data_IF_201552426920
#
_entry.id   IF_201552426920
#
_cell.length_a   1.000
_cell.length_b   1.000
_cell.length_c   1.000
_cell.angle_alpha   90.00
_cell.angle_beta   90.00
_cell.angle_gamma   90.00
#
_symmetry.space_group_name_H-M   'P 1'
#
loop_
_entity.id
_entity.type
_entity.pdbx_description
1 polymer ?
#
# COMPACT_ATOMS: atom_id res chain seq x y z
N UNK A 1 -6.90 22.35 -9.52
CA UNK A 1 -5.56 21.99 -9.74
C UNK A 1 -4.72 21.63 -8.56
N UNK A 2 -3.79 21.03 -8.72
CA UNK A 2 -3.20 20.30 -7.44
C UNK A 2 -1.92 21.68 -7.23
N UNK A 3 -1.70 21.65 -6.01
CA UNK A 3 -0.46 22.76 -5.59
C UNK A 3 0.24 22.02 -5.91
N UNK A 4 1.70 22.62 -5.46
CA UNK A 4 3.01 22.16 -5.62
C UNK A 4 3.05 21.11 -4.71
N UNK A 5 3.03 21.62 -3.21
CA UNK A 5 2.93 20.62 -2.05
C UNK A 5 2.16 19.57 -2.10
N UNK A 6 1.27 19.64 -2.55
CA UNK A 6 0.10 18.36 -2.65
C UNK A 6 0.69 17.40 -4.09
N UNK A 7 1.22 17.97 -4.84
CA UNK A 7 2.10 16.89 -5.56
C UNK A 7 3.57 16.69 -5.02
N UNK A 8 4.37 17.51 -4.50
CA UNK A 8 5.50 16.50 -3.50
C UNK A 8 4.91 15.56 -2.49
N UNK A 9 3.78 15.67 -1.61
CA UNK A 9 3.11 14.95 -0.69
C UNK A 9 2.25 13.29 -1.47
N UNK A 10 2.06 13.49 -3.32
CA UNK A 10 1.28 12.48 -3.59
C UNK A 10 2.94 12.09 -4.15
N UNK A 11 3.80 12.54 -5.01
CA UNK A 11 4.77 11.69 -5.07
C UNK A 11 5.62 10.92 -3.88
N UNK A 12 5.59 11.28 -2.98
CA UNK A 12 6.19 10.54 -1.49
C UNK A 12 5.08 9.49 -1.53
N UNK A 13 3.56 9.18 -1.59
CA UNK A 13 2.71 8.96 -1.60
C UNK A 13 2.99 7.09 -3.04
N UNK A 14 3.53 8.01 -3.92
CA UNK A 14 3.89 6.82 -4.67
C UNK A 14 4.84 6.11 -4.16
N UNK A 15 6.10 6.44 -3.68
CA UNK A 15 7.27 6.48 -3.02
C UNK A 15 7.51 5.21 -1.91
N UNK A 16 5.92 5.16 -1.30
CA UNK A 16 5.49 4.60 -0.56
C UNK A 16 4.92 2.51 -0.96
N UNK A 17 4.28 3.19 -1.37
CA UNK A 17 3.27 1.96 -2.00
C UNK A 17 4.24 1.06 -3.24
N UNK A 18 4.84 2.00 -4.17
CA UNK A 18 5.37 1.27 -5.35
C UNK A 18 6.29 -0.38 -4.87
N UNK A 19 7.05 0.05 -3.94
CA UNK A 19 7.67 -1.30 -3.56
C UNK A 19 7.16 -2.13 -3.75
N UNK A 20 6.14 -2.68 -3.03
CA UNK A 20 4.91 -3.52 -2.72
C UNK A 20 4.24 -3.86 -4.22
N UNK A 21 3.78 -3.06 -4.66
CA UNK A 21 3.07 -3.17 -5.98
C UNK A 21 4.09 -3.77 -6.90
N UNK A 22 5.37 -3.69 -6.97
CA UNK A 22 6.69 -4.21 -8.14
C UNK A 22 6.87 -5.57 -7.09
N UNK A 23 6.82 -5.45 -5.81
CA UNK A 23 6.88 -6.91 -5.99
C UNK A 23 5.39 -7.64 -6.30
N UNK A 24 4.31 -7.59 -6.33
CA UNK A 24 3.22 -7.91 -6.58
C UNK A 24 3.21 -8.21 -8.10
N UNK A 25 3.58 -7.56 -9.01
CA UNK A 25 4.26 -7.91 -10.07
C UNK A 25 5.14 -8.80 -10.18
N UNK A 26 6.27 -8.97 -9.29
CA UNK A 26 7.27 -9.85 -9.61
C UNK A 26 6.97 -11.06 -9.44
N UNK A 27 5.97 -11.47 -8.52
CA UNK A 27 5.54 -12.99 -7.72
C UNK A 27 5.26 -13.73 -8.79
N UNK A 28 4.80 -13.96 -10.38
CA UNK A 28 4.87 -14.80 -11.00
C UNK A 28 6.20 -15.65 -11.58
N UNK A 29 7.04 -14.48 -11.50
CA UNK A 29 8.57 -14.81 -11.73
C UNK A 29 9.29 -15.72 -11.02
N UNK A 30 9.36 -14.98 -9.49
CA UNK A 30 9.58 -15.62 -8.17
C UNK A 30 9.11 -17.02 -8.06
N UNK A 31 7.52 -17.51 -8.22
CA UNK A 31 6.97 -18.34 -8.16
C UNK A 31 7.49 -19.80 -8.70
N UNK A 32 7.53 -19.34 -10.16
CA UNK A 32 7.98 -20.30 -10.91
C UNK A 32 9.74 -19.93 -11.16
N UNK A 33 10.03 -19.16 -10.93
CA UNK A 33 11.63 -19.76 -10.28
C UNK A 33 11.92 -18.05 -9.60
N UNK A 34 12.71 -18.56 -8.61
CA UNK A 34 13.11 -19.88 -8.42
C UNK A 34 12.46 -21.03 -7.18
N UNK A 35 11.35 -20.30 -7.04
CA UNK A 35 10.42 -21.15 -5.43
C UNK A 35 9.38 -21.79 -6.08
N UNK A 36 9.75 -22.52 -7.23
CA UNK A 36 8.45 -23.50 -7.52
C UNK A 36 8.34 -24.27 -6.05
N UNK A 37 6.92 -24.44 -5.93
CA UNK A 37 6.07 -25.82 -5.19
C UNK A 37 6.35 -24.72 -3.63
N UNK A 38 6.62 -23.84 -3.58
CA UNK A 38 6.62 -23.22 -2.23
C UNK A 38 5.52 -21.90 -1.85
N UNK A 39 4.53 -22.01 -2.67
CA UNK A 39 3.66 -21.20 -2.72
C UNK A 39 4.01 -19.55 -2.58
N UNK A 40 5.31 -18.81 -3.34
CA UNK A 40 5.45 -17.78 -2.67
C UNK A 40 4.25 -16.41 -2.97
N UNK A 41 3.75 -16.24 -3.44
CA UNK A 41 2.53 -15.35 -3.65
C UNK A 41 1.84 -15.14 -2.36
N UNK A 42 1.49 -16.49 -1.79
CA UNK A 42 0.74 -16.38 -0.43
C UNK A 42 1.69 -16.20 0.56
N UNK A 43 3.11 -16.92 1.02
CA UNK A 43 3.99 -16.49 1.96
C UNK A 43 4.50 -15.01 1.80
N UNK A 44 4.55 -14.44 0.78
CA UNK A 44 5.27 -12.79 0.42
C UNK A 44 3.80 -12.26 0.67
N UNK A 45 2.79 -12.19 0.69
CA UNK A 45 1.55 -11.66 1.14
C UNK A 45 1.45 -11.47 2.46
N UNK A 46 1.48 -12.72 3.22
CA UNK A 46 1.24 -12.90 4.78
C UNK A 46 2.39 -12.38 5.28
N UNK A 47 3.95 -12.68 4.76
CA UNK A 47 4.79 -11.93 5.52
C UNK A 47 4.93 -10.42 5.44
N UNK A 48 4.66 -9.92 4.35
CA UNK A 48 4.19 -8.51 4.33
C UNK A 48 3.13 -8.13 5.46
N UNK A 49 1.99 -8.56 5.07
CA UNK A 49 1.18 -8.31 5.54
C UNK A 49 1.01 -8.22 7.57
N UNK A 50 1.45 -9.31 7.43
CA UNK A 50 2.22 -9.61 9.59
C UNK A 50 2.94 -8.63 9.98
N UNK A 51 4.12 -8.55 8.83
CA UNK A 51 5.15 -7.08 9.11
C UNK A 51 4.92 -5.70 9.32
N UNK A 52 4.21 -5.78 8.43
CA UNK A 52 3.47 -4.22 8.14
C UNK A 52 2.50 -3.62 9.55
N UNK A 53 1.93 -4.73 9.97
CA UNK A 53 0.78 -4.18 10.86
C UNK A 53 1.62 -4.18 12.62
N UNK A 54 2.35 -5.70 12.68
CA UNK A 54 3.06 -5.69 13.96
C UNK A 54 3.91 -4.09 13.56
N UNK A 55 4.54 -3.78 12.92
CA UNK A 55 5.36 -2.53 12.26
C UNK A 55 5.01 -0.89 12.73
N UNK A 56 3.17 -0.99 12.20
CA UNK A 56 2.47 -0.33 12.18
C UNK A 56 2.14 0.43 13.94
N UNK A 57 1.56 -1.31 14.42
CA UNK A 57 1.43 -1.39 15.96
C UNK A 57 2.56 -1.26 17.04
N UNK A 58 3.87 -1.47 16.42
CA UNK A 58 4.77 -0.80 17.42
C UNK A 58 5.21 0.83 17.51
N UNK A 59 5.17 0.79 16.35
CA UNK A 59 5.09 2.55 16.03
C UNK A 59 3.96 3.79 16.44
N UNK A 60 2.89 2.79 16.81
CA UNK A 60 1.37 3.48 17.46
C UNK A 60 2.09 3.71 19.37
N UNK A 61 2.97 2.51 19.45
CA UNK A 61 3.36 2.43 21.13
C UNK A 61 4.60 3.26 21.22
N UNK A 62 6.03 3.26 19.61
CA UNK A 62 7.16 4.32 20.01
C UNK A 62 7.31 4.91 19.08
N UNK A 63 6.52 5.01 18.48
CA UNK A 63 6.94 6.71 17.51
C UNK A 63 7.13 7.53 17.99
N UNK A 64 6.70 7.77 18.97
CA UNK A 64 6.66 9.59 19.62
C UNK A 64 8.44 9.63 20.36
N UNK A 65 9.39 8.49 20.40
CA UNK A 65 10.84 8.57 20.76
C UNK A 65 11.42 9.02 19.56
N UNK A 66 11.23 8.34 18.20
CA UNK A 66 11.87 9.29 17.53
C UNK A 66 11.39 10.85 16.53
N UNK A 67 12.45 11.24 15.97
CA UNK A 67 11.80 13.04 15.43
C UNK A 67 11.60 12.10 14.00
N UNK A 68 10.34 12.62 13.34
CA UNK A 68 9.87 13.16 12.28
C UNK A 68 10.88 12.76 11.14
N UNK A 69 12.19 13.50 11.14
CA UNK A 69 12.75 13.81 10.01
C UNK A 69 13.97 12.22 10.58
N UNK A 70 14.21 11.74 11.30
CA UNK A 70 14.53 10.61 11.73
C UNK A 70 14.01 9.46 11.15
N UNK A 71 12.89 9.19 11.24
CA UNK A 71 11.71 8.60 10.99
C UNK A 71 12.01 8.37 9.23
N UNK A 72 11.65 9.31 8.87
CA UNK A 72 11.46 9.36 7.47
C UNK A 72 12.81 9.21 6.42
N UNK A 73 13.75 9.84 7.50
CA UNK A 73 15.25 9.71 6.50
C UNK A 73 15.72 7.70 6.28
N UNK A 74 15.68 7.71 7.41
CA UNK A 74 15.69 6.16 8.09
C UNK A 74 15.17 5.78 6.90
N UNK A 75 13.56 5.71 6.67
CA UNK A 75 12.76 4.44 5.88
C UNK A 75 13.28 4.89 4.09
N UNK A 76 13.95 6.17 3.30
CA UNK A 76 14.58 5.85 2.75
C UNK A 76 15.47 5.22 2.56
N UNK A 77 16.74 5.58 3.83
CA UNK A 77 17.93 4.50 3.57
C UNK A 77 17.31 2.98 3.86
N UNK A 78 16.52 2.43 4.28
CA UNK A 78 15.83 1.22 4.42
C UNK A 78 15.07 0.64 3.30
N UNK A 79 14.35 2.14 2.31
CA UNK A 79 13.99 1.75 1.09
C UNK A 79 14.51 0.85 -0.03
N UNK A 80 16.07 2.32 0.32
CA UNK A 80 17.27 1.40 -1.04
C UNK A 80 17.48 0.47 -0.58
N UNK A 81 17.75 0.44 0.70
CA UNK A 81 18.44 -0.98 0.71
C UNK A 81 17.56 -2.05 0.46
N UNK A 82 16.54 -2.11 1.15
CA UNK A 82 15.13 -3.02 0.04
C UNK A 82 15.41 -3.26 -1.32
N UNK A 83 14.99 -2.56 -1.90
CA UNK A 83 15.62 -2.80 -3.10
C UNK A 83 16.27 -2.56 -3.80
N UNK A 84 17.66 -2.69 -3.52
CA UNK A 84 19.13 -3.10 -3.75
C UNK A 84 18.77 -4.30 -3.51
N UNK A 85 18.57 -5.00 -2.62
CA UNK A 85 18.62 -6.74 -1.78
C UNK A 85 17.25 -7.33 -2.95
N UNK A 86 16.46 -6.91 -3.29
CA UNK A 86 15.79 -7.42 -4.49
C UNK A 86 16.10 -7.37 -5.90
N UNK A 87 16.94 -6.23 -6.04
CA UNK A 87 17.88 -6.42 -7.40
C UNK A 87 18.61 -7.38 -7.08
N UNK A 88 19.59 -7.82 -6.36
CA UNK A 88 20.40 -8.19 -5.62
C UNK A 88 19.75 -9.77 -6.43
N UNK A 89 19.02 -10.28 -5.02
CA UNK A 89 18.26 -12.05 -5.07
C UNK A 89 18.02 -12.01 -6.65
N UNK A 90 17.66 -11.36 -7.28
CA UNK A 90 16.79 -11.70 -7.95
C UNK A 90 17.91 -11.86 -9.40
N UNK A 91 19.02 -11.08 -9.57
CA UNK A 91 20.17 -11.54 -10.16
C UNK A 91 21.03 -12.82 -9.16
N UNK A 92 20.86 -13.17 -8.23
CA UNK A 92 21.65 -14.34 -7.78
C UNK A 92 20.83 -15.72 -7.77
N UNK A 93 19.55 -15.38 -7.72
CA UNK A 93 18.66 -16.44 -8.03
C UNK A 93 18.45 -17.15 -9.14
N UNK A 94 19.28 -17.34 -10.21
CA UNK A 94 19.63 -17.41 -11.85
C UNK A 94 20.61 -18.58 -11.55
N UNK A 95 20.92 -18.53 -10.49
CA UNK A 95 22.14 -19.83 -10.28
C UNK A 95 21.63 -21.37 -10.05
N UNK A 96 22.49 -22.12 -9.54
CA UNK A 96 21.91 -23.79 -9.38
C UNK A 96 21.32 -23.90 -7.94
N UNK A 97 21.09 -22.64 -6.69
CA UNK A 97 20.88 -23.09 -5.79
C UNK A 97 19.80 -21.52 -5.27
N UNK A 98 19.05 -21.40 -6.21
CA UNK A 98 17.99 -20.24 -5.86
C UNK A 98 17.10 -20.29 -4.78
N UNK A 99 16.53 -21.57 -4.29
CA UNK A 99 16.13 -22.08 -3.44
C UNK A 99 16.68 -21.33 -2.01
N UNK A 100 17.60 -21.48 -1.65
CA UNK A 100 18.68 -20.84 -0.59
C UNK A 100 18.19 -18.95 -0.49
N UNK A 101 17.57 -18.55 -1.73
CA UNK A 101 17.47 -17.28 -1.45
C UNK A 101 15.73 -17.14 -1.52
N UNK A 102 15.05 -17.90 -0.29
CA UNK A 102 13.82 -17.80 -0.28
C UNK A 102 13.64 -17.30 1.18
N UNK A 103 14.58 -17.63 2.35
CA UNK A 103 14.48 -16.80 3.13
C UNK A 103 14.98 -15.47 3.35
N UNK A 104 15.86 -15.02 2.35
CA UNK A 104 16.87 -14.23 2.48
C UNK A 104 15.57 -13.21 1.61
N UNK A 105 14.54 -13.25 0.75
CA UNK A 105 13.63 -12.55 0.01
C UNK A 105 12.47 -12.36 1.18
N UNK A 106 12.10 -13.71 1.77
CA UNK A 106 11.45 -13.21 3.48
C UNK A 106 11.64 -12.05 4.17
N UNK A 107 13.06 -12.18 4.33
CA UNK A 107 13.62 -10.99 5.74
C UNK A 107 13.78 -10.05 4.46
N UNK A 108 13.95 -9.82 3.55
CA UNK A 108 14.38 -8.54 2.90
C UNK A 108 12.32 -7.83 2.83
N UNK A 109 11.09 -8.72 2.46
CA UNK A 109 10.21 -8.34 2.35
C UNK A 109 9.42 -7.79 4.05
N UNK A 110 9.36 -8.60 4.98
CA UNK A 110 9.52 -8.23 6.10
C UNK A 110 10.30 -6.66 6.59
N UNK A 111 11.15 -6.55 6.02
CA UNK A 111 12.24 -4.97 6.35
C UNK A 111 11.35 -4.24 4.90
N UNK A 112 10.83 -4.58 4.40
CA UNK A 112 9.85 -3.43 3.04
C UNK A 112 8.64 -3.44 4.27
N UNK A 113 7.99 -4.09 4.65
CA UNK A 113 6.90 -3.60 5.54
C UNK A 113 7.25 -2.41 6.49
N UNK A 114 8.46 -2.90 7.34
CA UNK A 114 9.01 -1.90 8.35
C UNK A 114 9.16 -0.66 7.57
N UNK A 115 9.98 -0.59 6.66
CA UNK A 115 10.18 0.62 5.94
C UNK A 115 9.09 1.17 5.56
N UNK A 116 8.34 1.05 4.87
CA UNK A 116 6.94 1.38 4.46
C UNK A 116 5.60 1.65 5.47
N UNK A 117 5.87 1.34 7.17
CA UNK A 117 5.25 1.43 7.77
C UNK A 117 5.92 2.76 8.68
N UNK A 118 7.43 2.72 8.70
CA UNK A 118 8.04 4.23 8.64
C UNK A 118 7.50 5.48 8.08
N UNK A 119 8.05 4.89 7.00
CA UNK A 119 7.52 5.97 5.74
C UNK A 119 6.02 6.60 5.77
N UNK A 120 5.42 5.73 6.03
CA UNK A 120 3.91 5.73 5.56
C UNK A 120 3.66 7.03 6.77
N UNK A 121 3.65 6.22 8.30
CA UNK A 121 3.58 7.30 9.45
C UNK A 121 3.50 8.58 9.19
N UNK A 122 5.04 8.46 8.76
CA UNK A 122 5.66 9.91 9.10
C UNK A 122 5.30 10.88 7.80
N UNK A 123 4.84 10.59 6.78
CA UNK A 123 4.26 11.36 6.29
C UNK A 123 3.04 11.87 6.14
N UNK A 124 1.91 10.32 6.44
CA UNK A 124 0.89 10.89 7.35
C UNK A 124 0.76 11.74 8.23
N UNK A 125 1.42 11.41 9.22
CA UNK A 125 1.70 12.48 10.32
C UNK A 125 2.19 14.05 10.23
N UNK A 126 2.89 14.14 9.08
CA UNK A 126 2.96 15.54 8.64
C UNK A 126 1.72 16.57 7.89
N UNK A 127 1.51 15.78 6.76
CA UNK A 127 0.14 15.87 6.17
C UNK A 127 -0.98 16.18 6.89
N UNK A 128 -1.10 15.21 7.80
CA UNK A 128 -2.24 15.69 8.83
C UNK A 128 -2.75 16.90 9.42
N UNK A 129 -1.05 17.13 10.29
CA UNK A 129 -1.03 18.83 10.68
C UNK A 129 -1.03 19.54 9.67
N UNK A 130 -1.47 19.60 8.59
CA UNK A 130 -1.13 20.61 7.97
C UNK A 130 -2.69 20.80 7.13
N UNK A 131 -3.53 19.99 6.78
CA UNK A 131 -4.84 19.50 6.11
C UNK A 131 -5.36 18.24 5.81
N UNK A 132 -6.70 18.05 5.68
CA UNK A 132 -6.82 16.71 5.55
C UNK A 132 -6.87 16.53 3.88
N UNK A 133 -6.74 17.74 3.33
CA UNK A 133 -6.51 17.71 1.87
C UNK A 133 -5.23 17.21 1.38
N UNK A 134 -4.36 17.61 2.28
CA UNK A 134 -2.31 17.09 2.01
C UNK A 134 -2.17 15.48 2.28
N UNK A 135 -3.06 14.93 3.48
CA UNK A 135 -3.61 13.71 3.31
C UNK A 135 -3.95 12.94 2.36
N UNK A 136 -5.25 13.35 1.88
CA UNK A 136 -5.86 12.77 0.46
C UNK A 136 -5.19 12.53 -0.83
N UNK A 137 -3.84 13.96 -1.21
CA UNK A 137 -3.01 13.58 -1.65
C UNK A 137 -1.52 12.96 -1.81
N UNK A 138 -1.59 12.22 -0.55
CA UNK A 138 -0.80 10.98 -0.47
C UNK A 138 -1.59 9.90 -0.48
N UNK A 139 -2.82 9.54 -0.10
CA UNK A 139 -3.72 8.11 -0.50
C UNK A 139 -3.69 8.37 -2.19
N UNK A 140 -3.82 9.39 -2.87
CA UNK A 140 -3.83 9.51 -4.09
C UNK A 140 -2.78 8.82 -4.75
N UNK A 141 -1.79 9.63 -4.19
CA UNK A 141 -0.06 9.11 -4.51
C UNK A 141 -0.08 7.34 -4.22
N UNK A 142 -0.59 6.80 -3.58
CA UNK A 142 -0.31 5.18 -2.85
C UNK A 142 -1.54 4.58 -3.80
N UNK A 143 -2.35 5.05 -4.61
CA UNK A 143 -3.20 4.57 -5.54
C UNK A 143 -2.22 4.60 -6.87
N UNK A 144 -1.69 5.81 -7.23
CA UNK A 144 -1.17 6.14 -8.31
C UNK A 144 0.09 4.94 -8.70
N UNK A 145 0.81 4.88 -7.28
CA UNK A 145 1.89 3.82 -7.45
C UNK A 145 1.47 2.79 -8.10
N UNK A 146 0.17 2.05 -7.89
CA UNK A 146 -0.11 0.46 -8.32
C UNK A 146 -0.71 0.71 -9.98
N UNK A 147 -0.78 1.94 -10.03
CA UNK A 147 -1.05 2.14 -11.85
C UNK A 147 0.43 2.50 -12.65
N UNK A 148 1.39 2.10 -11.81
CA UNK A 148 2.89 2.85 -12.31
C UNK A 148 3.38 1.40 -12.89
N UNK A 149 3.20 0.87 -11.66
CA UNK A 149 4.05 -0.54 -11.32
C UNK A 149 3.15 -1.37 -12.28
N UNK A 150 1.91 -1.20 -12.30
CA UNK A 150 1.16 -1.92 -13.87
C UNK A 150 1.96 -1.78 -15.17
N UNK A 151 1.44 -0.19 -15.39
CA UNK A 151 1.79 -0.23 -16.49
C UNK A 151 3.32 -0.18 -17.12
N UNK A 152 3.94 -0.17 -16.27
CA UNK A 152 5.49 -0.39 -16.31
C UNK A 152 6.02 -1.52 -16.65
N UNK A 153 4.89 -2.95 -16.07
CA UNK A 153 5.28 -4.34 -15.89
C UNK A 153 4.69 -4.79 -17.66
N UNK A 154 3.96 -4.27 -18.01
CA UNK A 154 2.78 -4.06 -19.17
C UNK A 154 3.96 -3.76 -20.20
N UNK A 155 4.38 -2.58 -20.04
CA UNK A 155 4.98 -2.08 -21.28
C UNK A 155 6.19 -2.95 -21.08
N UNK A 156 7.34 -3.52 -20.26
CA UNK A 156 7.97 -4.28 -20.30
C UNK A 156 8.23 -5.21 -21.10
N UNK A 157 6.68 -6.00 -20.79
CA UNK A 157 6.39 -7.48 -21.38
C UNK A 157 6.07 -7.23 -22.86
N UNK A 158 5.13 -6.34 -23.40
CA UNK A 158 4.89 -5.68 -24.28
C UNK A 158 6.63 -5.30 -25.79
N UNK A 159 7.29 -5.05 -25.13
CA UNK A 159 8.66 -4.40 -25.67
C UNK A 159 9.35 -5.62 -25.64
N UNK A 160 9.43 -6.35 -25.10
CA UNK A 160 10.27 -8.22 -25.23
C UNK A 160 9.69 -9.18 -25.74
N UNK A 161 8.12 -8.82 -26.13
CA UNK A 161 6.92 -9.62 -26.82
C UNK A 161 7.65 -9.03 -28.40
N UNK A 162 7.21 -7.46 -28.69
CA UNK A 162 7.95 -7.44 -29.94
C UNK A 162 9.17 -7.44 -30.84
N UNK A 163 10.19 -7.79 -29.33
CA UNK A 163 11.90 -7.61 -30.09
C UNK A 163 11.91 -9.04 -30.07
N UNK A 164 11.85 -9.73 -29.12
CA UNK A 164 11.85 -11.50 -29.12
C UNK A 164 10.75 -12.27 -28.57
N UNK A 165 9.41 -12.53 -29.71
CA UNK A 165 8.33 -13.00 -29.22
C UNK A 165 8.64 -14.57 -28.89
N UNK A 166 9.67 -15.53 -29.52
CA UNK A 166 9.88 -16.47 -29.00
C UNK A 166 10.61 -16.76 -27.69
N UNK A 167 11.04 -16.00 -27.04
CA UNK A 167 11.73 -15.51 -25.42
C UNK A 167 11.06 -15.23 -24.67
N UNK A 168 9.35 -14.19 -25.12
CA UNK A 168 8.83 -13.19 -24.10
C UNK A 168 8.17 -14.09 -22.98
N UNK A 169 8.18 -15.57 -22.90
CA UNK A 169 7.41 -16.46 -21.90
C UNK A 169 8.83 -17.14 -21.39
N UNK A 170 9.58 -16.94 -21.29
CA UNK A 170 10.99 -17.67 -20.46
C UNK A 170 11.21 -16.90 -19.22
N UNK A 171 11.56 -17.46 -18.45
CA UNK A 171 11.90 -17.33 -16.92
C UNK A 171 12.91 -16.07 -17.21
N UNK A 172 13.97 -15.78 -17.80
CA UNK A 172 14.94 -14.52 -18.66
C UNK A 172 13.97 -13.59 -18.66
N UNK A 173 12.82 -13.46 -19.40
CA UNK A 173 11.83 -12.53 -19.42
C UNK A 173 11.42 -11.64 -18.23
N UNK A 174 10.39 -12.96 -17.25
CA UNK A 174 10.12 -12.42 -16.05
C UNK A 174 11.21 -11.60 -15.15
N UNK A 175 12.42 -12.14 -14.71
CA UNK A 175 13.69 -11.65 -14.69
C UNK A 175 14.00 -10.39 -14.44
N UNK A 176 13.86 -10.37 -16.18
CA UNK A 176 14.29 -8.45 -16.97
C UNK A 176 12.98 -7.83 -16.18
N UNK A 177 11.17 -8.42 -16.07
CA UNK A 177 10.57 -7.11 -16.01
C UNK A 177 11.01 -6.83 -14.35
N UNK A 178 10.63 -7.96 -13.42
CA UNK A 178 11.19 -7.55 -12.04
C UNK A 178 12.50 -6.59 -12.07
N UNK A 179 13.60 -6.61 -12.56
CA UNK A 179 14.98 -6.76 -12.24
C UNK A 179 14.52 -4.52 -12.77
N UNK A 180 13.67 -4.32 -14.33
CA UNK A 180 13.26 -3.08 -14.14
C UNK A 180 12.41 -2.61 -13.24
N UNK A 181 11.76 -2.86 -12.70
CA UNK A 181 10.42 -2.75 -11.07
C UNK A 181 11.57 -2.28 -10.66
N UNK A 182 12.17 -3.21 -9.91
CA UNK A 182 13.27 -2.23 -8.82
C UNK A 182 14.49 -1.30 -9.61
N UNK A 183 14.67 -1.35 -10.40
CA UNK A 183 15.47 -0.14 -10.61
C UNK A 183 14.52 0.98 -10.67
N UNK A 184 13.22 1.08 -11.13
CA UNK A 184 12.21 2.51 -10.82
C UNK A 184 12.19 2.98 -9.36
N UNK A 185 11.79 1.73 -8.80
CA UNK A 185 11.57 1.65 -7.37
C UNK A 185 12.72 2.33 -6.84
N UNK A 186 13.88 2.32 -6.90
CA UNK A 186 15.71 2.58 -6.25
C UNK A 186 15.27 4.21 -7.07
N UNK A 187 14.75 4.39 -8.39
CA UNK A 187 15.28 6.00 -8.80
C UNK A 187 14.05 6.81 -8.17
N UNK A 188 12.66 5.91 -8.46
CA UNK A 188 11.18 6.82 -7.55
C UNK A 188 11.55 7.50 -6.37
N UNK A 189 12.81 6.52 -5.62
CA UNK A 189 12.98 6.34 -3.88
C UNK A 189 13.95 7.42 -3.69
N UNK A 190 15.17 7.70 -4.64
CA UNK A 190 15.98 8.65 -4.48
C UNK A 190 15.55 9.89 -4.94
N UNK A 191 14.68 10.05 -5.96
CA UNK A 191 13.37 11.36 -6.21
C UNK A 191 12.78 11.58 -5.08
N UNK A 192 12.14 10.50 -4.60
CA UNK A 192 11.26 11.42 -3.37
C UNK A 192 12.53 11.60 -1.95
N UNK A 193 13.34 11.21 -2.05
CA UNK A 193 14.17 12.09 -0.53
C UNK A 193 14.46 13.02 -0.91
N UNK A 194 14.93 13.61 -2.53
CA UNK A 194 15.30 14.54 -3.15
C UNK A 194 14.15 15.81 -2.67
N UNK A 195 13.09 15.11 -3.11
CA UNK A 195 11.72 16.23 -2.93
C UNK A 195 11.42 16.42 -1.50
N UNK A 196 11.55 15.36 -0.26
CA UNK A 196 11.38 15.43 0.89
C UNK A 196 12.64 16.41 1.05
N UNK A 197 13.65 15.95 1.55
CA UNK A 197 14.75 17.05 2.00
C UNK A 197 15.21 18.29 1.11
N UNK A 198 15.20 18.19 0.02
CA UNK A 198 15.20 19.55 -0.87
C UNK A 198 14.48 20.30 -1.03
N UNK A 199 12.93 19.75 -1.45
CA UNK A 199 11.59 20.81 -1.88
C UNK A 199 10.67 21.10 -0.52
N UNK A 200 10.75 19.86 0.19
CA UNK A 200 9.72 20.34 1.36
C UNK A 200 9.97 20.75 2.85
N UNK A 201 11.45 20.40 3.17
CA UNK A 201 11.67 20.75 3.90
C UNK A 201 12.59 22.10 3.76
N UNK A 202 13.17 22.61 2.91
CA UNK A 202 13.86 23.87 2.54
C UNK A 202 12.71 25.05 2.05
N UNK A 203 12.20 24.75 1.40
CA UNK A 203 11.16 25.40 0.04
C UNK A 203 9.70 25.68 0.76
N UNK A 204 9.13 24.78 1.17
CA UNK A 204 7.93 24.89 2.16
C UNK A 204 7.75 25.23 3.89
N UNK A 205 6.97 27.09 3.71
CA UNK A 205 7.17 27.12 5.07
C UNK A 205 5.98 26.16 5.51
N UNK A 206 5.04 25.94 5.43
CA UNK A 206 4.08 25.17 6.08
C UNK A 206 4.71 23.94 6.29
N UNK A 207 5.06 22.88 5.76
CA UNK A 207 5.87 21.61 6.18
C UNK A 207 6.68 21.74 7.14
N UNK A 208 8.04 23.30 7.25
CA UNK A 208 8.45 23.32 7.93
C UNK A 208 8.17 23.86 9.31
N UNK A 209 6.95 24.64 9.21
CA UNK A 209 6.65 24.33 10.46
C UNK A 209 5.60 23.81 11.18
N UNK A 210 4.60 22.45 9.90
CA UNK A 210 3.97 21.12 10.55
C UNK A 210 5.31 20.34 11.45
N UNK A 211 6.30 20.56 10.70
CA UNK A 211 7.09 19.58 10.96
C UNK A 211 7.65 19.99 12.83
N UNK A 212 7.98 21.31 12.68
CA UNK A 212 8.41 21.86 13.78
C UNK A 212 7.62 21.59 14.94
N UNK A 213 6.44 22.09 14.79
CA UNK A 213 4.96 21.84 15.73
C UNK A 213 5.00 20.44 16.50
N UNK A 214 5.61 19.24 14.95
CA UNK A 214 5.34 18.00 15.69
C UNK A 214 6.48 17.73 16.46
N UNK A 215 7.30 18.44 16.22
CA UNK A 215 8.70 17.80 16.88
C UNK A 215 8.68 18.64 18.88
N UNK A 216 7.87 19.72 18.90
CA UNK A 216 8.14 20.53 20.15
C UNK A 216 6.90 19.86 21.11
N UNK A 217 5.46 19.21 20.43
CA UNK A 217 4.80 18.94 20.60
C UNK A 217 5.38 17.09 21.48
N UNK A 218 5.88 16.67 20.77
CA UNK A 218 6.44 14.82 20.97
C UNK A 218 7.89 15.63 22.08
N UNK A 219 8.76 16.66 22.36
CA UNK A 219 9.12 17.25 23.27
C UNK A 219 9.04 18.19 24.76
N UNK A 220 7.49 18.10 24.28
CA UNK A 220 6.80 17.90 25.95
C UNK A 220 6.04 17.05 26.28
N UNK A 221 7.05 16.31 27.41
CA UNK A 221 6.62 15.33 28.40
C UNK A 221 5.31 16.11 29.34
N UNK A 222 4.12 16.19 29.10
CA UNK A 222 3.02 16.71 30.21
C UNK A 222 3.65 16.42 31.65
N UNK A 223 3.99 17.76 31.93
CA UNK A 223 3.82 18.40 32.99
C UNK A 223 2.39 18.15 34.04
N UNK A 224 1.64 17.61 33.19
CA UNK A 224 -0.08 17.29 33.71
C UNK A 224 -0.15 15.91 34.18
N UNK A 225 -0.29 16.13 35.95
CA UNK A 225 -0.41 14.87 36.30
C UNK A 225 0.71 14.50 37.72
N UNK A 226 1.29 15.02 38.37
CA UNK A 226 1.96 14.64 39.75
C UNK A 226 2.80 15.48 40.55
N UNK A 227 0.94 16.42 40.79
CA UNK A 227 1.72 16.83 42.82
C UNK A 227 1.05 15.19 43.54
N UNK A 228 2.22 15.12 43.97
CA UNK A 228 1.99 13.89 45.06
C UNK A 228 3.01 12.16 44.67
N UNK A 229 3.99 12.28 45.39
CA UNK A 229 4.34 11.01 46.13
C UNK A 229 5.49 10.41 44.96
N UNK A 230 6.64 10.29 45.42
CA UNK A 230 7.73 8.66 45.37
C UNK A 230 6.82 7.72 45.51
N UNK A 231 7.31 6.59 44.98
CA UNK A 231 7.68 5.35 45.38
C UNK A 231 8.10 4.45 43.99
N UNK A 232 9.37 3.52 44.46
CA UNK A 232 9.63 1.93 43.88
C UNK A 232 9.72 1.87 42.16
N UNK A 233 11.09 1.32 42.22
CA UNK A 233 11.63 1.08 40.99
C UNK A 233 11.04 -0.39 39.93
N UNK A 234 9.87 -1.28 40.54
CA UNK A 234 9.59 -2.51 39.78
C UNK A 234 8.27 -2.27 38.83
N UNK A 235 7.24 -0.87 39.62
CA UNK A 235 6.31 -0.43 38.82
C UNK A 235 6.25 0.19 36.93
N UNK A 236 7.95 0.60 36.58
CA UNK A 236 8.03 1.43 35.77
C UNK A 236 7.70 0.30 34.37
N UNK A 237 7.60 -0.83 33.97
CA UNK A 237 7.21 -1.39 32.91
C UNK A 237 5.79 -1.33 32.62
N UNK A 238 4.83 -1.54 33.88
CA UNK A 238 3.27 -1.70 33.74
C UNK A 238 2.75 -0.28 33.94
N UNK A 239 3.56 1.08 35.16
CA UNK A 239 3.11 2.21 33.90
C UNK A 239 3.64 2.46 32.82
N UNK A 240 4.67 2.10 32.61
CA UNK A 240 4.87 2.41 31.14
C UNK A 240 3.43 2.25 29.73
N UNK A 241 2.93 0.94 30.10
CA UNK A 241 1.94 0.24 29.09
C UNK A 241 0.85 1.18 29.45
N UNK A 242 0.21 1.49 31.07
CA UNK A 242 -0.46 1.82 31.30
C UNK A 242 -0.73 3.70 31.19
N UNK A 243 0.25 3.92 30.77
CA UNK A 243 0.23 5.53 30.42
C UNK A 243 0.25 5.54 28.94
N UNK A 244 0.43 4.55 28.43
CA UNK A 244 0.48 4.72 26.61
C UNK A 244 -1.24 4.43 26.91
N UNK A 245 -1.72 3.35 27.10
CA UNK A 245 -3.30 3.06 26.94
C UNK A 245 -3.70 4.56 27.61
N UNK A 246 -3.61 4.89 28.66
CA UNK A 246 -4.13 6.00 28.75
C UNK A 246 -4.25 7.51 27.67
N UNK A 247 -3.10 7.58 27.12
CA UNK A 247 -2.97 7.95 26.28
C UNK A 247 -4.11 7.47 24.69
N UNK A 248 -3.90 6.64 24.44
CA UNK A 248 -4.68 6.30 23.42
C UNK A 248 -5.88 6.04 23.47
N UNK A 249 -6.60 5.62 24.72
CA UNK A 249 -7.81 5.55 24.53
C UNK A 249 -8.61 6.97 24.40
N UNK A 250 -8.27 7.63 24.70
CA UNK A 250 -8.95 8.75 24.22
C UNK A 250 -9.00 9.20 22.62
N UNK A 251 -7.61 9.63 22.21
CA UNK A 251 -8.04 9.50 20.76
C UNK A 251 -8.48 8.85 19.60
N UNK A 252 -8.77 6.99 20.20
CA UNK A 252 -9.07 5.69 19.56
C UNK A 252 -10.60 6.23 19.65
N UNK A 253 -11.18 6.91 21.03
CA UNK A 253 -12.27 7.04 21.44
C UNK A 253 -13.07 7.94 20.00
N UNK A 254 -12.02 9.07 19.84
CA UNK A 254 -11.93 10.16 19.13
C UNK A 254 -12.59 9.47 17.36
N UNK A 255 -11.40 8.72 16.80
CA UNK A 255 -11.00 8.42 15.65
C UNK A 255 -12.09 7.00 15.15
N UNK A 256 -11.88 5.99 16.19
CA UNK A 256 -13.28 4.85 16.04
C UNK A 256 -13.91 4.98 14.81
N UNK A 257 -14.91 5.43 14.68
CA UNK A 257 -16.02 5.31 13.59
C UNK A 257 -14.85 5.49 12.50
N UNK A 258 -13.93 6.59 12.07
CA UNK A 258 -13.62 6.12 10.68
C UNK A 258 -12.78 5.46 10.41
N UNK A 259 -11.94 4.52 11.97
CA UNK A 259 -11.07 3.29 12.00
C UNK A 259 -11.59 2.65 11.18
N UNK A 260 -13.06 2.23 11.91
CA UNK A 260 -13.92 0.84 11.62
C UNK A 260 -14.64 1.49 10.22
N UNK A 261 -14.67 2.25 9.10
CA UNK A 261 -14.80 2.34 8.44
C UNK A 261 -14.22 1.84 7.30
N UNK A 262 -12.58 2.73 7.70
CA UNK A 262 -11.56 2.36 6.58
C UNK A 262 -11.06 0.86 6.98
N UNK A 263 -11.19 0.14 8.41
CA UNK A 263 -11.05 -1.40 8.22
C UNK A 263 -12.50 -1.69 8.12
N UNK A 264 -13.51 -1.63 7.85
CA UNK A 264 -14.61 -2.12 7.03
C UNK A 264 -14.78 -2.56 5.36
N UNK A 265 -13.95 -1.47 4.82
CA UNK A 265 -13.44 -1.28 3.83
C UNK A 265 -12.24 -2.01 3.13
N UNK A 266 -11.07 -2.27 3.84
CA UNK A 266 -9.92 -3.29 3.86
C UNK A 266 -10.50 -4.70 4.41
N UNK A 267 -11.60 -4.84 4.72
CA UNK A 267 -12.16 -6.29 5.52
C UNK A 267 -12.64 -6.52 4.09
N UNK A 268 -13.35 -6.07 3.69
CA UNK A 268 -13.90 -6.24 2.13
C UNK A 268 -13.09 -6.47 0.76
N UNK A 269 -12.39 -5.50 1.04
CA UNK A 269 -11.35 -5.67 -0.04
C UNK A 269 -10.37 -6.52 -0.19
N UNK A 270 -9.54 -6.91 1.01
CA UNK A 270 -8.95 -8.49 1.11
C UNK A 270 -9.59 -9.62 0.75
N UNK A 271 -11.29 -9.46 1.02
CA UNK A 271 -11.83 -10.78 1.05
C UNK A 271 -11.90 -10.90 -0.32
N UNK A 272 -11.92 -9.90 -1.30
CA UNK A 272 -12.33 -10.18 -2.97
C UNK A 272 -10.94 -10.25 -3.47
N UNK A 273 -10.40 -9.37 -3.61
CA UNK A 273 -9.10 -8.94 -4.04
C UNK A 273 -7.83 -9.12 -3.76
N UNK A 274 -6.80 -9.95 -3.80
CA UNK A 274 -6.97 -10.16 -5.55
C UNK A 274 -7.52 -11.66 -5.36
N UNK A 275 -7.76 -12.57 -4.11
CA UNK A 275 -7.77 -14.13 -4.45
C UNK A 275 -8.92 -14.47 -4.72
N UNK A 276 -9.97 -13.49 -4.86
CA UNK A 276 -11.22 -14.01 -5.23
C UNK A 276 -11.26 -13.82 -7.04
N UNK A 277 -11.11 -12.57 -7.13
CA UNK A 277 -10.82 -12.26 -8.41
C UNK A 277 -9.86 -12.69 -9.61
N UNK A 278 -8.43 -13.42 -9.11
CA UNK A 278 -7.59 -13.83 -9.90
C UNK A 278 -8.28 -15.40 -9.99
N UNK A 279 -9.08 -16.04 -9.59
CA UNK A 279 -9.69 -17.11 -9.80
C UNK A 279 -11.12 -17.05 -10.84
N UNK A 280 -11.15 -15.60 -11.52
CA UNK A 280 -12.50 -15.40 -12.29
C UNK A 280 -11.81 -15.92 -13.68
N UNK A 281 -12.53 -17.00 -14.36
CA UNK A 281 -12.13 -17.59 -15.56
C UNK A 281 -13.06 -16.72 -16.75
N UNK A 282 -12.33 -16.13 -18.15
CA UNK A 282 -13.12 -15.63 -19.33
C UNK A 282 -14.52 -16.96 -19.49
N UNK A 283 -15.26 -16.10 -19.98
CA UNK A 283 -16.01 -17.06 -20.56
C UNK A 283 -15.95 -17.86 -21.98
N UNK A 284 -16.58 -19.81 -21.65
CA UNK A 284 -15.45 -20.65 -22.61
C UNK A 284 -15.70 -19.86 -23.89
N UNK A 285 -16.56 -19.08 -24.63
CA UNK A 285 -17.47 -18.07 -26.06
C UNK A 285 -16.13 -17.13 -26.25
N UNK A 286 -15.34 -16.66 -25.16
CA UNK A 286 -14.45 -15.07 -25.30
C UNK A 286 -13.69 -15.62 -26.17
N UNK A 287 -12.65 -14.67 -27.06
CA UNK A 287 -11.48 -14.52 -27.12
C UNK A 287 -10.54 -14.37 -25.92
N UNK A 288 -10.97 -14.08 -24.75
CA UNK A 288 -9.86 -14.18 -23.54
C UNK A 288 -9.61 -15.44 -23.10
N UNK A 289 -10.41 -16.19 -23.45
CA UNK A 289 -9.95 -17.97 -23.29
C UNK A 289 -8.58 -18.52 -23.33
N UNK A 290 -8.33 -18.00 -24.72
CA UNK A 290 -7.01 -18.25 -25.23
C UNK A 290 -5.65 -17.41 -24.05
N UNK A 291 -6.11 -16.39 -23.52
CA UNK A 291 -5.51 -15.25 -23.04
C UNK A 291 -5.68 -15.32 -21.30
N UNK A 292 -6.04 -16.32 -21.01
CA UNK A 292 -6.52 -16.56 -19.30
C UNK A 292 -5.99 -15.68 -18.46
N UNK A 293 -4.27 -15.40 -18.71
CA UNK A 293 -3.24 -14.43 -17.75
C UNK A 293 -3.43 -13.14 -18.24
N UNK A 294 -4.16 -12.54 -19.64
CA UNK A 294 -4.06 -11.23 -20.14
C UNK A 294 -5.59 -10.71 -19.13
N UNK A 295 -6.05 -11.79 -19.11
CA UNK A 295 -7.59 -11.60 -18.39
C UNK A 295 -7.71 -10.88 -16.77
N UNK A 296 -6.49 -11.94 -16.22
CA UNK A 296 -6.23 -11.81 -14.75
C UNK A 296 -5.63 -10.12 -14.47
N UNK A 297 -5.07 -9.88 -15.50
CA UNK A 297 -3.80 -8.80 -15.87
C UNK A 297 -4.92 -7.22 -16.12
N UNK A 298 -5.83 -7.65 -16.88
CA UNK A 298 -7.34 -7.02 -17.03
C UNK A 298 -7.76 -6.63 -15.82
N UNK A 299 -8.16 -7.33 -15.21
CA UNK A 299 -9.13 -7.14 -13.99
C UNK A 299 -8.31 -6.73 -12.43
N UNK A 300 -7.13 -7.15 -12.68
CA UNK A 300 -6.55 -5.93 -11.61
C UNK A 300 -5.95 -4.78 -12.25
N UNK A 301 -5.81 -4.24 -13.61
CA UNK A 301 -5.65 -3.10 -14.15
C UNK A 301 -6.61 -2.41 -13.71
N UNK A 302 -8.08 -3.15 -13.78
CA UNK A 302 -9.03 -2.41 -14.01
C UNK A 302 -9.53 -1.77 -12.51
N UNK A 303 -8.87 -3.08 -11.26
CA UNK A 303 -8.88 -2.41 -9.76
C UNK A 303 -8.57 -0.93 -9.83
N UNK A 304 -6.87 -1.25 -10.28
CA UNK A 304 -6.00 -0.02 -9.45
C UNK A 304 -6.47 1.05 -10.73
N UNK A 305 -7.11 0.90 -11.33
CA UNK A 305 -7.53 2.83 -12.33
C UNK A 305 -8.67 3.06 -11.93
N UNK A 306 -9.70 2.16 -11.25
CA UNK A 306 -10.75 2.36 -10.23
C UNK A 306 -10.73 2.63 -9.36
N UNK A 307 -9.87 2.31 -7.96
CA UNK A 307 -9.38 2.47 -7.32
C UNK A 307 -8.37 4.34 -6.96
N UNK A 308 -8.31 4.56 -8.27
CA UNK A 308 -7.24 5.80 -8.40
C UNK A 308 -8.37 7.13 -9.16
N UNK A 309 -9.47 6.54 -9.50
CA UNK A 309 -10.45 7.33 -10.37
C UNK A 309 -11.05 7.47 -8.95
N UNK A 310 -11.51 6.46 -7.75
CA UNK A 310 -12.48 6.87 -6.47
C UNK A 310 -11.78 7.39 -5.74
N UNK A 311 -10.55 7.50 -5.70
CA UNK A 311 -9.44 8.65 -4.84
C UNK A 311 -9.19 10.10 -5.46
N UNK A 312 -9.11 10.27 -6.96
CA UNK A 312 -9.56 11.10 -6.95
C UNK A 312 -10.93 12.13 -7.31
N UNK A 313 -12.09 11.21 -7.52
CA UNK A 313 -13.71 11.97 -7.32
C UNK A 313 -14.05 12.06 -5.81
N UNK A 314 -13.05 11.69 -4.67
CA UNK A 314 -13.01 11.28 -3.42
C UNK A 314 -13.47 12.87 -2.91
N UNK A 315 -12.70 13.95 -3.13
CA UNK A 315 -12.89 14.97 -2.20
C UNK A 315 -14.14 16.03 -2.82
N UNK A 316 -14.55 15.72 -3.88
CA UNK A 316 -15.86 16.60 -4.13
C UNK A 316 -17.18 15.64 -3.91
N UNK A 317 -17.22 14.37 -3.89
CA UNK A 317 -18.02 13.57 -3.19
C UNK A 317 -18.44 14.01 -1.78
N UNK A 318 -17.45 13.63 -1.19
CA UNK A 318 -17.47 14.31 0.33
C UNK A 318 -18.38 14.89 1.13
N UNK A 319 -18.06 16.41 0.35
CA UNK A 319 -18.42 17.80 0.02
C UNK A 319 -20.23 17.00 0.26
N UNK A 320 -20.43 16.50 -0.45
CA UNK A 320 -21.80 16.27 -0.88
C UNK A 320 -22.24 15.14 0.13
N UNK A 321 -21.80 14.47 0.58
CA UNK A 321 -22.11 13.05 1.43
C UNK A 321 -22.36 13.64 2.79
N UNK A 322 -20.97 13.99 3.25
CA UNK A 322 -20.72 14.18 4.70
C UNK A 322 -20.16 13.15 5.77
N UNK A 323 -19.75 13.53 6.30
CA UNK A 323 -19.20 12.27 7.19
C UNK A 323 -20.07 11.73 7.56
N UNK A 324 -20.74 11.65 8.46
CA UNK A 324 -21.81 10.96 9.25
C UNK A 324 -22.66 9.79 8.77
N UNK A 325 -22.66 9.88 6.91
CA UNK A 325 -23.24 8.99 5.84
C UNK A 325 -21.97 8.01 5.75
N UNK A 326 -21.17 8.21 5.96
CA UNK A 326 -19.85 7.32 5.48
C UNK A 326 -20.22 5.61 5.88
N UNK A 327 -21.24 5.22 6.74
CA UNK A 327 -20.38 3.79 7.64
C UNK A 327 -21.59 3.13 6.15
N UNK A 328 -22.62 4.00 5.81
CA UNK A 328 -23.33 3.48 4.85
C UNK A 328 -22.80 2.54 3.18
N UNK A 329 -22.01 3.93 3.15
CA UNK A 329 -21.57 3.36 1.83
C UNK A 329 -20.35 2.27 2.30
N UNK A 330 -19.71 1.96 3.49
CA UNK A 330 -18.95 0.83 3.86
C UNK A 330 -20.01 -0.34 3.65
N UNK A 331 -21.12 -0.12 4.98
CA UNK A 331 -21.86 -1.18 5.08
C UNK A 331 -22.39 -1.61 3.26
N UNK A 332 -22.68 -1.00 2.25
CA UNK A 332 -22.94 -1.36 0.89
C UNK A 332 -21.85 -2.53 0.65
N UNK A 333 -20.80 -2.00 1.17
CA UNK A 333 -19.77 -2.90 0.41
C UNK A 333 -19.73 -3.97 0.53
N UNK A 334 -20.53 -4.99 1.71
CA UNK A 334 -20.10 -6.19 2.12
C UNK A 334 -21.39 -6.92 1.01
N UNK A 335 -21.84 -6.23 0.39
CA UNK A 335 -22.72 -6.90 -0.44
C UNK A 335 -21.72 -7.42 -1.70
N UNK A 336 -20.81 -6.72 -1.84
CA UNK A 336 -19.11 -7.36 -2.87
C UNK A 336 -19.20 -8.80 -2.74
N UNK A 337 -19.03 -9.06 -1.14
CA UNK A 337 -18.37 -10.15 -0.95
C UNK A 337 -19.42 -11.46 -1.59
N UNK A 338 -20.52 -11.79 -1.48
CA UNK A 338 -21.55 -12.46 -1.67
C UNK A 338 -21.43 -12.58 -3.44
N UNK A 339 -21.83 -10.94 -4.19
CA UNK A 339 -21.84 -11.19 -5.20
C UNK A 339 -20.47 -11.82 -6.22
N UNK A 340 -19.18 -11.50 -5.63
CA UNK A 340 -17.96 -11.59 -6.02
C UNK A 340 -18.06 -13.35 -6.13
N UNK A 341 -18.68 -13.87 -4.53
CA UNK A 341 -18.60 -15.55 -4.39
C UNK A 341 -19.49 -16.13 -5.03
N UNK A 342 -20.65 -15.63 -5.74
CA UNK A 342 -21.75 -16.26 -6.88
C UNK A 342 -21.15 -16.29 -8.13
N UNK A 343 -20.48 -15.03 -8.62
CA UNK A 343 -19.80 -15.11 -9.32
C UNK A 343 -18.95 -15.66 -10.17
N UNK A 344 -17.84 -16.65 -9.01
CA UNK A 344 -17.22 -17.39 -9.01
C UNK A 344 -18.16 -18.77 -8.68
N UNK A 345 -19.08 -19.14 -7.98
CA UNK A 345 -19.90 -20.68 -8.38
C UNK A 345 -20.87 -20.85 -9.55
N UNK A 346 -21.14 -19.79 -9.82
CA UNK A 346 -22.18 -19.93 -11.20
C UNK A 346 -21.93 -18.91 -11.78
N UNK A 347 -20.81 -18.98 -13.09
CA UNK A 347 -19.91 -18.20 -13.39
C UNK A 347 -20.78 -17.39 -15.09
N UNK A 348 -21.73 -18.52 -15.42
CA UNK A 348 -22.91 -18.30 -16.21
C UNK A 348 -24.23 -17.72 -16.68
N UNK A 349 -24.52 -17.60 -14.98
CA UNK A 349 -25.54 -16.79 -14.61
C UNK A 349 -25.95 -15.09 -14.39
N UNK A 350 -26.73 -14.40 -14.71
CA UNK A 350 -27.13 -13.17 -14.02
C UNK A 350 -25.93 -11.65 -14.58
N UNK A 351 -25.55 -10.83 -14.14
CA UNK A 351 -24.71 -9.94 -14.57
C UNK A 351 -22.87 -9.97 -14.55
N UNK A 352 -22.81 -10.99 -14.36
CA UNK A 352 -21.31 -11.41 -14.07
C UNK A 352 -21.60 -12.97 -15.22
N UNK A 353 -22.56 -13.04 -15.42
CA UNK A 353 -22.34 -14.06 -16.95
C UNK A 353 -21.59 -13.56 -18.12
N UNK A 354 -21.05 -12.42 -17.95
CA UNK A 354 -20.48 -11.62 -19.25
C UNK A 354 -19.15 -11.07 -18.54
N UNK A 355 -18.17 -11.18 -19.62
CA UNK A 355 -17.08 -10.54 -19.49
C UNK A 355 -16.78 -9.33 -19.10
N UNK A 356 -18.02 -8.43 -19.51
CA UNK A 356 -18.31 -6.99 -19.46
C UNK A 356 -18.81 -6.80 -18.43
N UNK A 357 -19.64 -7.53 -17.63
CA UNK A 357 -20.31 -7.18 -16.41
C UNK A 357 -19.34 -7.77 -15.24
N UNK A 358 -18.12 -8.45 -15.34
CA UNK A 358 -17.14 -8.74 -14.85
C UNK A 358 -16.48 -7.67 -14.44
N UNK A 359 -15.85 -7.13 -15.33
CA UNK A 359 -15.00 -6.02 -15.43
C UNK A 359 -15.96 -4.93 -14.66
N UNK A 360 -17.49 -4.64 -15.23
CA UNK A 360 -17.78 -3.20 -14.34
C UNK A 360 -18.36 -3.82 -13.34
N UNK A 361 -18.69 -5.16 -12.54
CA UNK A 361 -18.58 -5.24 -11.10
C UNK A 361 -17.38 -4.82 -10.76
N UNK A 362 -15.92 -5.50 -10.54
CA UNK A 362 -14.65 -5.13 -10.61
C UNK A 362 -14.50 -3.65 -10.50
N UNK A 363 -14.65 -2.64 -11.84
CA UNK A 363 -14.76 -1.15 -11.80
C UNK A 363 -15.58 -0.46 -10.71
N UNK A 364 -16.62 -0.82 -10.45
CA UNK A 364 -17.71 -0.25 -9.68
C UNK A 364 -17.21 -0.82 -7.54
N UNK A 365 -16.51 -1.73 -7.72
CA UNK A 365 -15.98 -2.04 -6.56
C UNK A 365 -14.83 -1.38 -6.50
N UNK A 366 -13.93 -1.39 -6.96
CA UNK A 366 -13.01 -0.54 -6.93
C UNK A 366 -12.50 0.86 -6.65
N UNK A 367 -13.95 1.50 -7.51
CA UNK A 367 -13.86 2.75 -7.36
C UNK A 367 -14.82 3.35 -6.01
N UNK A 368 -15.64 2.34 -5.11
CA UNK A 368 -15.94 2.01 -3.87
C UNK A 368 -14.71 2.22 -2.82
N UNK A 369 -13.84 1.48 -3.85
CA UNK A 369 -12.66 1.95 -2.88
C UNK A 369 -11.82 2.78 -2.26
N UNK A 370 -11.44 3.57 -3.47
CA UNK A 370 -11.08 4.87 -3.50
C UNK A 370 -12.03 5.74 -3.20
N UNK A 371 -13.19 5.40 -2.83
CA UNK A 371 -14.07 6.53 -2.70
C UNK A 371 -14.03 7.11 -1.05
N UNK A 372 -14.34 5.36 -0.39
CA UNK A 372 -14.88 5.78 1.06
C UNK A 372 -13.23 5.77 1.70
N UNK A 373 -12.00 5.45 1.26
CA UNK A 373 -10.73 4.76 1.92
C UNK A 373 -10.18 6.29 2.19
N UNK A 374 -10.34 7.38 1.49
CA UNK A 374 -9.64 8.58 1.95
C UNK A 374 -10.92 9.32 3.06
N UNK A 375 -10.79 9.57 3.93
CA UNK A 375 -11.86 9.37 5.49
C UNK A 375 -11.76 11.12 5.21
N UNK A 376 -12.90 11.82 4.64
CA UNK A 376 -13.85 13.11 4.44
C UNK A 376 -13.19 14.29 5.02
N UNK A 377 -13.15 15.29 5.19
CA UNK A 377 -13.06 16.71 6.16
C UNK A 377 -14.12 16.34 7.54
#
# INVERSE_FOLDING_TARGET
>A
MFSRDQLALMCLGVCTLLPYNCLLNSQPYFEQHPFEGLDFPFTSMMTYSLCLCSSQLWLTCKGDSFSVNQRIGSAFIMQVVVCLSFFGITLAARGASGAHYYVPILLTIAVLALSNAVLQTGIFGVAGSISQEMSAAIMLGLGVSGLVSFFCSLLVQALQHAVNPEKSDTADAGMVVALVLWAICIAQTLSSCWVYFVYMRRRSPETSAAIAMLEEQRARPLEVSSSGSCESSEESRSAGAAQIFRRLVPILGEIWPQALNVCGVFLVTMSVFPGVLVHWEPLAGSSFVKARQVYGNLLIGCFQVGDVLGRSIAPPVGRVVGPPRLWILMLLRFAFIPLFMLGQRSPETGFWGSDAGRIVLCSIFAISNGLVEPTWP
#
